data_IF_104449241745
#
_entry.id   IF_104449241745
#
_cell.length_a   1.000
_cell.length_b   1.000
_cell.length_c   1.000
_cell.angle_alpha   90.00
_cell.angle_beta   90.00
_cell.angle_gamma   90.00
#
_symmetry.space_group_name_H-M   'P 1'
#
loop_
_entity.id
_entity.type
_entity.pdbx_description
1 polymer ?
#
# COMPACT_ATOMS: atom_id res chain seq x y z
N UNK A 1 19.35 -13.98 12.79
CA UNK A 1 18.36 -14.09 11.43
C UNK A 1 18.73 -12.69 10.49
N UNK A 2 19.24 -12.93 9.20
CA UNK A 2 19.40 -11.84 7.90
C UNK A 2 18.32 -10.96 8.03
N UNK A 3 18.18 -9.87 8.25
CA UNK A 3 17.14 -9.02 7.45
C UNK A 3 17.20 -9.45 6.28
N UNK A 4 15.58 -9.13 5.66
CA UNK A 4 15.34 -9.39 4.28
C UNK A 4 15.52 -7.95 3.30
N UNK A 5 16.42 -8.58 1.87
CA UNK A 5 16.90 -7.18 1.46
C UNK A 5 16.09 -6.23 0.69
N UNK A 6 15.55 -5.12 0.68
CA UNK A 6 14.63 -3.85 0.38
C UNK A 6 14.00 -5.41 -0.74
N UNK A 7 13.13 -4.89 -1.41
CA UNK A 7 12.81 -5.13 -2.92
C UNK A 7 12.91 -3.62 -3.72
N UNK A 8 12.63 -4.00 -4.56
CA UNK A 8 13.32 -3.12 -5.89
C UNK A 8 11.71 -2.62 -6.78
N UNK A 9 11.93 -1.94 -7.53
CA UNK A 9 10.47 -1.52 -8.32
C UNK A 9 9.86 -1.97 -9.53
N UNK A 10 10.73 -2.86 -9.70
CA UNK A 10 10.65 -4.27 -10.45
C UNK A 10 9.03 -5.55 -9.72
N UNK A 11 9.29 -5.56 -8.71
CA UNK A 11 8.31 -6.27 -7.45
C UNK A 11 7.24 -5.57 -7.63
N UNK A 12 6.97 -4.65 -8.18
CA UNK A 12 5.86 -3.41 -7.51
C UNK A 12 5.24 -3.73 -9.07
N UNK A 13 3.52 -3.25 -8.86
CA UNK A 13 2.61 -3.59 -10.45
C UNK A 13 1.83 -2.15 -10.20
N UNK A 14 1.69 -1.00 -9.40
CA UNK A 14 1.57 0.37 -9.58
C UNK A 14 2.23 1.49 -8.91
N UNK A 15 2.15 2.37 -9.28
CA UNK A 15 3.07 3.62 -8.61
C UNK A 15 2.19 4.92 -8.76
N UNK A 16 2.44 5.55 -7.38
CA UNK A 16 2.05 6.68 -7.39
C UNK A 16 3.04 7.43 -6.27
N UNK A 17 3.57 8.66 -7.03
CA UNK A 17 4.37 9.75 -6.58
C UNK A 17 3.49 10.89 -5.83
N UNK A 18 4.45 10.96 -4.48
CA UNK A 18 4.25 11.93 -3.25
C UNK A 18 5.35 12.93 -3.00
N UNK A 19 5.03 14.08 -3.11
CA UNK A 19 5.64 14.95 -2.70
C UNK A 19 6.00 14.94 -0.65
N UNK A 20 7.08 14.87 -0.37
CA UNK A 20 7.21 15.25 1.04
C UNK A 20 7.06 16.70 1.51
N UNK A 21 6.23 16.38 2.48
CA UNK A 21 5.89 17.99 3.21
C UNK A 21 7.18 18.55 4.13
N UNK A 22 7.11 19.71 4.76
CA UNK A 22 8.22 20.00 5.92
C UNK A 22 7.59 19.36 7.25
N UNK A 23 6.55 18.94 7.40
CA UNK A 23 5.66 18.86 8.86
C UNK A 23 6.07 17.12 8.54
N UNK A 24 6.35 16.76 7.43
CA UNK A 24 6.21 15.20 7.44
C UNK A 24 7.94 15.09 8.20
N UNK A 25 8.53 15.75 8.49
CA UNK A 25 9.78 15.52 9.37
C UNK A 25 9.46 15.18 10.82
N UNK A 26 10.36 14.58 11.50
CA UNK A 26 10.48 14.30 12.95
C UNK A 26 11.29 15.03 13.59
N UNK A 27 11.81 15.55 15.08
CA UNK A 27 12.82 16.44 15.69
C UNK A 27 14.19 15.73 15.26
N UNK A 28 14.12 14.52 14.81
CA UNK A 28 15.24 13.66 14.19
C UNK A 28 15.79 14.12 12.83
N UNK A 29 15.35 14.73 12.10
CA UNK A 29 15.38 15.17 10.80
C UNK A 29 14.77 14.41 9.72
N UNK A 30 14.02 13.54 9.91
CA UNK A 30 13.77 12.15 9.12
C UNK A 30 12.13 12.14 9.33
N UNK A 31 11.23 11.88 7.88
CA UNK A 31 10.06 11.53 8.06
C UNK A 31 9.56 10.84 8.88
N UNK A 32 8.79 10.79 9.36
CA UNK A 32 8.27 10.32 10.87
C UNK A 32 7.11 8.70 10.44
N UNK A 33 8.03 7.78 11.33
CA UNK A 33 7.28 6.43 10.90
C UNK A 33 5.51 6.29 10.44
N UNK A 34 5.26 7.66 11.04
CA UNK A 34 3.53 7.27 10.70
C UNK A 34 3.55 7.64 9.28
N UNK A 35 4.12 8.44 8.90
CA UNK A 35 3.61 9.23 7.25
C UNK A 35 3.85 8.00 6.58
N UNK A 36 4.63 7.08 6.72
CA UNK A 36 4.69 6.00 5.67
C UNK A 36 2.99 5.34 5.66
N UNK A 37 2.36 5.36 6.60
CA UNK A 37 0.79 4.71 6.69
C UNK A 37 0.17 5.51 6.04
N UNK A 38 0.53 6.83 6.10
CA UNK A 38 -0.34 8.02 5.52
C UNK A 38 0.16 7.66 3.85
N UNK A 39 1.04 7.53 3.20
CA UNK A 39 1.61 7.28 2.15
C UNK A 39 1.10 6.22 1.43
N UNK A 40 0.88 5.06 2.32
CA UNK A 40 0.47 3.60 1.39
C UNK A 40 -0.75 3.61 1.65
N UNK A 41 -2.18 4.70 2.30
CA UNK A 41 -2.96 4.74 2.47
C UNK A 41 -3.44 5.49 1.26
N UNK A 42 -2.81 6.81 0.41
CA UNK A 42 -3.06 7.79 -0.18
C UNK A 42 -2.85 6.93 -1.70
N UNK A 43 -1.77 6.17 -1.56
CA UNK A 43 -1.65 5.37 -2.79
C UNK A 43 -2.79 4.40 -3.29
N UNK A 44 -2.80 3.51 -2.23
CA UNK A 44 -4.18 2.57 -2.57
C UNK A 44 -5.19 3.10 -2.80
N UNK A 45 -5.84 4.04 -2.37
CA UNK A 45 -6.81 5.18 -2.26
C UNK A 45 -7.10 5.71 -3.62
N UNK A 46 -6.00 6.68 -4.24
CA UNK A 46 -5.23 6.84 -5.28
C UNK A 46 -6.01 5.60 -6.76
N UNK A 47 -5.53 4.28 -6.52
CA UNK A 47 -5.52 3.36 -7.02
C UNK A 47 -7.09 3.59 -7.52
N UNK A 48 -7.88 3.35 -6.29
CA UNK A 48 -9.49 2.63 -6.12
C UNK A 48 -9.74 3.95 -7.07
N UNK A 49 -9.84 5.22 -6.64
CA UNK A 49 -10.49 6.11 -7.17
C UNK A 49 -10.44 6.28 -8.24
N UNK A 50 -9.27 6.09 -9.30
CA UNK A 50 -8.89 6.38 -10.75
C UNK A 50 -9.58 5.15 -11.17
N UNK A 51 -9.60 3.95 -10.89
CA UNK A 51 -10.21 3.00 -11.38
C UNK A 51 -11.57 3.11 -11.10
N UNK A 52 -12.45 4.15 -10.66
CA UNK A 52 -14.03 4.19 -10.66
C UNK A 52 -14.65 3.34 -9.10
N UNK A 53 -13.31 2.36 -8.75
CA UNK A 53 -14.01 1.64 -7.22
C UNK A 53 -14.42 2.24 -6.21
N UNK A 54 -14.09 3.35 -5.79
CA UNK A 54 -14.58 4.40 -4.59
C UNK A 54 -15.40 5.45 -4.89
N UNK A 55 -16.57 5.48 -4.25
CA UNK A 55 -17.01 6.96 -4.14
C UNK A 55 -17.05 7.05 -2.94
N UNK A 56 -16.38 8.33 -1.89
CA UNK A 56 -16.40 8.41 -1.46
C UNK A 56 -17.82 8.81 -0.07
N UNK A 57 -18.58 9.55 -1.35
CA UNK A 57 -19.98 9.76 -0.54
C UNK A 57 -20.89 8.86 -0.75
N UNK A 58 -20.57 7.60 -1.55
CA UNK A 58 -22.23 6.61 -2.03
C UNK A 58 -21.84 5.52 -1.89
N UNK A 59 -20.37 4.90 -1.95
CA UNK A 59 -20.06 3.65 -1.70
C UNK A 59 -20.61 3.12 -0.75
N UNK A 60 -21.27 1.86 -1.09
CA UNK A 60 -22.37 0.87 -0.16
C UNK A 60 -21.43 0.10 0.52
N UNK A 61 -20.40 -0.56 0.03
CA UNK A 61 -19.29 -1.58 0.52
C UNK A 61 -17.87 -0.75 0.61
N UNK A 62 -17.63 -0.73 1.66
CA UNK A 62 -16.51 0.24 2.13
C UNK A 62 -14.93 -0.74 2.63
N UNK A 63 -14.01 -0.46 1.82
CA UNK A 63 -13.00 -1.19 3.00
C UNK A 63 -12.19 -0.40 4.00
N UNK A 64 -12.25 -1.21 5.00
CA UNK A 64 -11.27 -0.78 6.18
C UNK A 64 -10.46 -1.27 6.54
N UNK A 65 -9.39 -0.80 6.74
CA UNK A 65 -8.13 -1.58 7.42
C UNK A 65 -8.13 -2.10 8.47
N UNK A 66 -7.61 -3.49 8.51
CA UNK A 66 -8.05 -4.43 9.47
C UNK A 66 -6.59 -4.74 10.22
N UNK A 67 -5.60 -5.18 9.43
CA UNK A 67 -3.82 -4.70 9.73
C UNK A 67 -3.19 -4.25 8.74
N UNK A 68 -1.87 -3.58 9.46
CA UNK A 68 -0.97 -3.34 8.57
C UNK A 68 0.45 -3.37 9.52
N UNK A 69 1.49 -3.28 8.53
CA UNK A 69 2.90 -2.90 9.20
C UNK A 69 3.64 -2.55 8.22
N UNK A 70 4.92 -2.16 8.95
CA UNK A 70 6.04 -1.41 8.13
C UNK A 70 7.81 -2.03 8.31
N UNK A 71 7.96 -2.18 7.49
CA UNK A 71 10.07 -2.63 7.82
C UNK A 71 10.45 -1.28 7.05
N UNK A 72 10.96 -0.26 8.11
CA UNK A 72 11.99 0.86 7.55
C UNK A 72 13.17 0.05 7.10
N UNK A 73 14.11 0.33 6.08
CA UNK A 73 15.49 0.02 5.19
C UNK A 73 16.42 1.30 5.64
N UNK A 74 15.86 2.44 4.91
CA UNK A 74 16.23 3.72 4.87
C UNK A 74 15.53 5.10 5.30
N UNK A 75 16.24 5.94 5.84
CA UNK A 75 15.20 7.06 5.82
C UNK A 75 14.72 8.11 4.67
N UNK A 76 13.86 8.48 4.98
CA UNK A 76 13.58 9.92 3.77
C UNK A 76 13.40 11.25 4.51
N UNK A 77 13.45 11.84 3.91
CA UNK A 77 13.18 13.35 4.42
C UNK A 77 13.24 14.57 3.61
N UNK A 78 12.42 15.39 4.20
CA UNK A 78 11.68 16.63 3.43
C UNK A 78 13.59 17.50 2.86
N UNK A 79 13.51 17.73 1.49
CA UNK A 79 11.99 18.07 0.14
C UNK A 79 12.40 16.31 -0.26
N UNK A 80 12.81 15.58 0.05
CA UNK A 80 12.91 14.28 -1.66
C UNK A 80 11.37 13.87 -1.76
N UNK A 81 11.19 13.56 -3.08
CA UNK A 81 10.32 13.02 -3.82
C UNK A 81 10.18 11.45 -2.93
N UNK A 82 9.26 10.75 -3.35
CA UNK A 82 8.71 9.81 -2.90
C UNK A 82 8.11 8.90 -4.28
N UNK A 83 8.17 7.59 -4.19
CA UNK A 83 7.26 7.05 -5.54
C UNK A 83 6.72 5.42 -4.21
N UNK A 84 5.64 5.59 -4.20
CA UNK A 84 5.08 4.44 -3.80
C UNK A 84 4.64 3.54 -4.51
N UNK A 85 5.30 2.32 -4.61
CA UNK A 85 5.14 1.20 -5.45
C UNK A 85 4.21 0.14 -4.73
N UNK A 86 3.28 -0.54 -5.53
CA UNK A 86 2.32 -1.36 -5.25
C UNK A 86 1.67 -2.63 -5.62
N UNK A 87 1.61 -3.84 -5.28
CA UNK A 87 0.74 -4.63 -5.70
C UNK A 87 -0.21 -5.24 -4.99
N UNK A 88 -0.92 -6.30 -5.70
CA UNK A 88 -2.26 -7.07 -4.95
C UNK A 88 -1.24 -8.44 -4.25
N UNK A 89 -1.16 -8.86 -2.94
CA UNK A 89 -0.44 -9.95 -2.88
C UNK A 89 -1.81 -11.23 -2.50
N UNK A 90 -2.66 -11.05 -1.99
CA UNK A 90 -4.33 -11.43 -2.06
C UNK A 90 -4.98 -10.98 -2.41
N UNK A 91 -5.96 -11.59 -3.08
CA UNK A 91 -7.99 -11.73 -3.21
C UNK A 91 -8.56 -12.33 -2.64
N UNK A 92 -8.76 -12.33 -1.53
CA UNK A 92 -9.52 -12.72 -0.32
C UNK A 92 -11.10 -13.39 -0.83
N UNK A 93 -11.99 -13.64 -0.16
CA UNK A 93 -13.62 -13.28 -0.33
C UNK A 93 -14.09 -11.48 -0.02
N UNK A 94 -13.32 -11.28 1.58
CA UNK A 94 -13.74 -10.45 2.01
C UNK A 94 -12.18 -9.32 1.64
N UNK A 95 -11.12 -9.46 1.72
CA UNK A 95 -9.96 -9.21 2.07
C UNK A 95 -9.48 -8.74 0.99
N UNK A 96 -8.19 -7.78 0.85
CA UNK A 96 -7.23 -7.59 0.01
C UNK A 96 -5.92 -7.39 0.84
N UNK A 97 -4.80 -8.10 0.55
CA UNK A 97 -3.61 -7.71 0.90
C UNK A 97 -2.89 -6.69 -0.42
N UNK A 98 -2.70 -6.12 0.28
CA UNK A 98 -1.83 -4.20 -0.79
C UNK A 98 -0.39 -4.56 0.26
N UNK A 99 0.27 -5.17 -0.87
CA UNK A 99 2.35 -4.91 -0.77
C UNK A 99 2.72 -3.91 -1.01
N UNK A 100 3.32 -2.70 -0.37
CA UNK A 100 3.75 -1.26 -0.73
C UNK A 100 5.28 -1.07 -0.33
N UNK A 101 5.93 -0.54 -1.20
CA UNK A 101 7.05 0.09 -1.05
C UNK A 101 7.06 1.26 -1.42
N UNK A 102 8.05 1.90 -0.08
CA UNK A 102 8.55 3.21 -0.68
C UNK A 102 9.91 3.78 -1.33
N UNK A 103 9.63 4.52 -2.38
CA UNK A 103 11.08 4.27 -3.29
C UNK A 103 11.57 6.07 -3.11
N UNK A 104 12.57 6.16 -2.59
CA UNK A 104 13.38 7.77 -2.99
C UNK A 104 13.69 7.74 -4.42
N UNK A 105 13.71 9.42 -4.35
CA UNK A 105 13.89 9.69 -5.71
C UNK A 105 15.49 9.06 -6.45
N UNK A 106 15.51 8.27 -7.45
CA UNK A 106 16.33 7.82 -8.35
C UNK A 106 17.16 5.99 -7.38
N UNK A 107 16.87 6.25 -6.65
CA UNK A 107 17.06 4.84 -5.48
C UNK A 107 16.04 3.39 -5.89
N UNK A 108 16.87 2.27 -6.56
CA UNK A 108 16.25 1.27 -6.56
C UNK A 108 15.79 0.53 -5.62
N UNK A 109 16.24 -0.08 -4.91
CA UNK A 109 15.85 -0.56 -3.42
C UNK A 109 14.93 0.22 -2.46
N UNK A 110 13.83 -0.29 -2.28
CA UNK A 110 13.00 0.34 -1.46
C UNK A 110 13.72 0.93 -0.23
N UNK A 111 13.27 1.97 0.35
CA UNK A 111 13.68 2.69 1.54
C UNK A 111 12.53 1.66 2.83
N UNK A 112 11.20 1.53 2.42
CA UNK A 112 10.61 1.02 3.46
C UNK A 112 9.23 -0.10 2.53
N UNK A 113 8.98 -1.22 3.20
CA UNK A 113 8.11 -2.02 2.87
C UNK A 113 7.15 -1.96 3.71
N UNK A 114 5.79 -2.16 3.17
CA UNK A 114 5.08 -2.32 4.66
C UNK A 114 3.54 -3.47 3.49
N UNK A 115 2.62 -3.37 4.23
CA UNK A 115 1.25 -4.27 3.58
C UNK A 115 0.18 -3.38 4.52
N UNK A 116 -1.01 -3.70 4.03
CA UNK A 116 -2.28 -3.28 3.96
C UNK A 116 -3.46 -4.53 4.17
N UNK A 117 -4.12 -4.83 5.29
CA UNK A 117 -4.96 -5.87 4.40
C UNK A 117 -6.49 -4.75 4.87
N UNK A 118 -6.88 -4.80 3.90
CA UNK A 118 -8.25 -4.33 3.10
C UNK A 118 -9.89 -5.21 4.39
N UNK A 119 -10.02 -4.88 4.24
CA UNK A 119 -11.31 -6.05 4.90
C UNK A 119 -13.19 -5.02 4.46
N UNK A 120 -13.22 -5.78 3.06
CA UNK A 120 -15.28 -4.99 2.65
C UNK A 120 -15.94 -5.53 3.92
N UNK A 121 -16.65 -4.30 4.09
CA UNK A 121 -17.63 -4.37 4.81
C UNK A 121 -19.03 -3.36 4.43
N UNK A 122 -20.43 -4.00 5.11
CA UNK A 122 -21.47 -3.20 4.43
C UNK A 122 -21.07 -1.52 5.51
N UNK A 123 -21.31 -0.21 4.90
CA UNK A 123 -20.93 0.82 5.26
C UNK A 123 -21.60 0.85 6.60
N UNK A 124 -23.50 0.64 6.57
CA UNK A 124 -24.28 0.65 7.30
C UNK A 124 -24.32 -0.31 8.87
N UNK A 125 -23.89 -1.22 8.29
CA UNK A 125 -23.83 -2.78 9.48
C UNK A 125 -22.41 -2.76 9.98
N UNK A 126 -21.47 -2.76 9.28
CA UNK A 126 -19.87 -2.63 9.56
C UNK A 126 -19.26 -4.06 9.54
N UNK A 127 -20.77 -4.87 8.87
CA UNK A 127 -20.30 -6.38 8.86
C UNK A 127 -20.02 -6.88 7.87
N UNK A 128 -18.70 -7.68 7.87
CA UNK A 128 -17.79 -8.48 6.22
C UNK A 128 -19.07 -8.87 5.41
N UNK A 129 -18.37 -8.91 4.15
CA UNK A 129 -19.40 -8.59 3.24
C UNK A 129 -18.41 -9.35 1.88
N UNK A 130 -18.88 -9.57 1.18
CA UNK A 130 -18.20 -10.37 0.14
C UNK A 130 -17.55 -9.50 -1.09
N UNK A 131 -15.97 -9.09 -1.54
CA UNK A 131 -15.75 -7.80 -2.09
C UNK A 131 -16.88 -7.87 -3.33
N UNK A 132 -16.99 -6.58 -3.47
CA UNK A 132 -17.73 -5.95 -5.17
C UNK A 132 -16.81 -7.09 -6.14
N UNK A 133 -17.71 -8.00 -7.52
CA UNK A 133 -17.47 -8.12 -8.30
C UNK A 133 -16.25 -7.97 -9.24
N UNK A 134 -16.90 -6.73 -9.23
CA UNK A 134 -16.33 -4.42 -9.84
C UNK A 134 -14.43 -4.77 -9.53
N UNK A 135 -14.64 -5.25 -8.08
CA UNK A 135 -13.50 -4.37 -7.27
C UNK A 135 -12.33 -5.65 -7.49
N UNK A 136 -13.00 -6.83 -7.75
CA UNK A 136 -12.02 -8.24 -7.88
C UNK A 136 -11.56 -7.91 -9.44
N UNK A 137 -12.65 -7.90 -10.26
CA UNK A 137 -12.00 -7.58 -11.76
C UNK A 137 -10.70 -6.35 -11.50
N UNK A 138 -10.82 -5.63 -11.18
CA UNK A 138 -10.37 -4.66 -11.57
C UNK A 138 -9.18 -4.52 -11.12
N UNK A 139 -8.67 -5.35 -9.83
CA UNK A 139 -7.64 -5.26 -8.69
C UNK A 139 -6.62 -6.68 -9.17
N UNK A 140 -7.82 -7.70 -10.05
CA UNK A 140 -6.44 -9.01 -10.85
C UNK A 140 -5.78 -8.53 -11.58
N UNK A 141 -5.41 -7.17 -12.52
CA UNK A 141 -4.36 -7.60 -12.73
C UNK A 141 -3.43 -6.95 -11.92
N UNK A 142 -2.94 -6.24 -10.96
CA UNK A 142 -2.09 -6.01 -10.11
C UNK A 142 -1.62 -7.38 -9.11
N UNK A 143 -2.44 -8.33 -9.20
CA UNK A 143 -1.78 -9.60 -8.36
C UNK A 143 -0.68 -10.48 -8.94
N UNK A 144 -0.08 -10.59 -8.00
CA UNK A 144 1.49 -11.01 -8.39
C UNK A 144 1.08 -13.13 -7.70
N UNK A 145 1.60 -13.40 -8.33
CA UNK A 145 1.45 -14.54 -8.14
C UNK A 145 2.26 -14.86 -6.98
N UNK A 146 2.01 -15.61 -5.77
CA UNK A 146 2.78 -16.48 -4.56
C UNK A 146 4.30 -16.39 -4.78
N UNK A 147 5.51 -15.81 -4.36
CA UNK A 147 6.69 -16.30 -4.45
C UNK A 147 6.76 -17.71 -4.05
N UNK A 148 6.90 -18.28 -5.11
CA UNK A 148 7.72 -19.81 -4.60
C UNK A 148 8.18 -19.51 -3.47
N UNK A 149 8.26 -20.08 -1.84
CA UNK A 149 9.04 -20.12 -1.27
C UNK A 149 10.51 -21.01 -1.73
N UNK A 150 11.72 -20.16 -2.36
CA UNK A 150 12.47 -21.15 -2.01
C UNK A 150 12.72 -21.65 -0.58
N UNK A 151 12.66 -22.49 -0.90
CA UNK A 151 13.42 -22.97 0.93
C UNK A 151 14.93 -23.12 0.33
N UNK A 152 15.32 -21.85 1.58
CA UNK A 152 16.88 -22.09 1.21
C UNK A 152 16.87 -23.18 2.58
#
# INVERSE_FOLDING_TARGET
>A
MSRPSPGTRADYRFFHEITTRWGDNDVYGHVNNVIYYSWFDTAVNALLIKNELLDLGASREIGIVAENGCRYHASVTFPERITVGGRVARLGTSAVRYELGIFRHHEAGAAAEGYFVHVYVDRASMRPVPMPERLRAALSPFLISPRTKESA
#
